data_IF_982350382423
#
_entry.id   IF_982350382423
#
_cell.length_a   1.000
_cell.length_b   1.000
_cell.length_c   1.000
_cell.angle_alpha   90.00
_cell.angle_beta   90.00
_cell.angle_gamma   90.00
#
_symmetry.space_group_name_H-M   'P 1'
#
loop_
_entity.id
_entity.type
_entity.pdbx_description
1 polymer ?
#
# COMPACT_ATOMS: atom_id res chain seq x y z
N UNK A 1 28.14 -46.97 -52.33
CA UNK A 1 28.20 -45.37 -52.13
C UNK A 1 29.53 -44.86 -51.37
N UNK A 2 30.93 -44.85 -52.15
CA UNK A 2 31.58 -43.88 -52.49
C UNK A 2 31.19 -42.75 -50.99
N UNK A 3 32.38 -42.45 -50.99
CA UNK A 3 33.53 -41.67 -51.34
C UNK A 3 34.73 -41.68 -50.54
N UNK A 4 36.37 -41.97 -50.93
CA UNK A 4 37.34 -41.49 -50.22
C UNK A 4 37.27 -40.23 -51.56
N UNK A 5 38.77 -39.33 -51.18
CA UNK A 5 40.12 -39.52 -51.57
C UNK A 5 40.93 -38.59 -50.48
N UNK A 6 42.60 -39.36 -50.36
CA UNK A 6 44.23 -39.12 -50.09
C UNK A 6 43.98 -37.66 -50.49
N UNK A 7 45.60 -37.28 -50.36
CA UNK A 7 46.75 -37.58 -49.74
C UNK A 7 47.61 -36.16 -49.47
N UNK A 8 48.42 -36.36 -48.72
CA UNK A 8 49.92 -35.85 -48.80
C UNK A 8 50.01 -34.66 -48.58
N UNK A 9 51.47 -34.18 -47.73
CA UNK A 9 52.85 -34.48 -47.41
C UNK A 9 53.50 -33.33 -46.28
N UNK A 10 54.51 -34.27 -46.17
CA UNK A 10 55.49 -33.90 -45.80
C UNK A 10 56.48 -32.87 -45.99
N UNK A 11 57.15 -32.15 -44.80
CA UNK A 11 58.43 -31.07 -44.86
C UNK A 11 58.79 -30.63 -43.64
N UNK A 12 59.35 -30.68 -42.47
CA UNK A 12 61.26 -30.43 -42.83
C UNK A 12 61.39 -28.80 -41.66
N UNK A 13 61.65 -28.72 -40.65
CA UNK A 13 62.91 -29.08 -39.47
C UNK A 13 63.51 -27.68 -40.04
N UNK A 14 64.13 -27.26 -38.37
CA UNK A 14 64.90 -26.43 -38.33
C UNK A 14 64.78 -25.04 -37.31
N UNK A 15 65.91 -25.11 -35.98
CA UNK A 15 65.76 -24.26 -34.81
C UNK A 15 65.62 -22.60 -35.66
N UNK A 16 65.62 -21.37 -34.93
CA UNK A 16 67.04 -20.40 -34.39
C UNK A 16 66.19 -19.49 -33.27
N UNK A 17 67.23 -19.33 -32.16
CA UNK A 17 66.83 -18.82 -31.27
C UNK A 17 66.81 -17.34 -31.61
N UNK A 18 65.85 -16.52 -30.57
CA UNK A 18 66.29 -14.78 -29.88
C UNK A 18 65.79 -13.96 -31.13
N UNK A 19 65.04 -13.14 -30.68
CA UNK A 19 65.16 -11.57 -30.17
C UNK A 19 64.26 -11.13 -30.14
N UNK A 20 63.54 -10.27 -29.12
CA UNK A 20 62.84 -9.41 -28.88
C UNK A 20 61.85 -8.32 -29.15
N UNK A 21 60.75 -8.15 -28.61
CA UNK A 21 59.85 -7.40 -28.80
C UNK A 21 58.26 -6.87 -29.80
N UNK A 22 57.34 -7.41 -29.71
CA UNK A 22 56.32 -7.06 -30.43
C UNK A 22 55.16 -6.63 -28.95
N UNK A 23 54.34 -5.50 -29.46
CA UNK A 23 54.05 -5.41 -28.63
C UNK A 23 52.18 -5.96 -28.43
N UNK A 24 52.01 -6.57 -28.00
CA UNK A 24 50.85 -6.83 -28.07
C UNK A 24 49.46 -6.53 -27.04
N UNK A 25 49.04 -5.59 -27.31
CA UNK A 25 47.80 -5.47 -26.93
C UNK A 25 46.98 -6.57 -26.57
N UNK A 26 46.98 -6.73 -24.68
CA UNK A 26 45.82 -7.85 -24.66
C UNK A 26 44.67 -7.05 -24.50
N UNK A 27 44.06 -7.48 -25.24
CA UNK A 27 42.62 -7.13 -25.47
C UNK A 27 42.17 -7.89 -23.48
N UNK A 28 41.83 -7.03 -22.45
CA UNK A 28 41.11 -7.08 -21.53
C UNK A 28 39.70 -7.08 -21.64
N UNK A 29 39.60 -8.61 -21.99
CA UNK A 29 37.64 -8.85 -21.94
C UNK A 29 37.49 -8.85 -20.38
N UNK A 30 37.48 -7.97 -19.73
CA UNK A 30 36.65 -7.75 -18.51
C UNK A 30 35.24 -7.77 -19.15
N UNK A 31 34.87 -9.12 -19.19
CA UNK A 31 33.17 -8.90 -19.27
C UNK A 31 32.76 -8.54 -17.71
N UNK A 32 32.34 -7.11 -18.06
CA UNK A 32 31.80 -6.61 -17.44
C UNK A 32 29.99 -7.41 -16.43
N UNK A 33 30.53 -8.04 -15.59
CA UNK A 33 29.11 -8.41 -14.75
C UNK A 33 28.11 -7.63 -14.20
N UNK A 34 27.26 -7.82 -15.25
CA UNK A 34 25.76 -6.74 -14.62
C UNK A 34 25.63 -6.89 -13.29
N UNK A 35 25.39 -5.82 -13.01
CA UNK A 35 25.74 -6.05 -11.03
C UNK A 35 24.23 -6.24 -10.91
N UNK A 36 24.01 -7.16 -9.90
CA UNK A 36 22.82 -7.54 -9.85
C UNK A 36 22.16 -6.71 -8.73
N UNK A 37 21.00 -6.39 -9.43
CA UNK A 37 19.88 -5.27 -8.39
C UNK A 37 18.90 -6.05 -7.31
N UNK A 38 18.74 -5.63 -6.75
CA UNK A 38 18.04 -6.10 -5.11
C UNK A 38 16.55 -5.01 -5.15
N UNK A 39 15.68 -5.01 -4.43
CA UNK A 39 14.63 -4.67 -4.24
C UNK A 39 14.40 -4.66 -2.76
N UNK A 40 14.20 -3.38 -2.36
CA UNK A 40 14.45 -2.81 -0.73
C UNK A 40 13.40 -2.26 -0.30
N UNK A 41 13.19 -1.67 0.80
CA UNK A 41 12.15 -0.68 0.93
C UNK A 41 12.78 0.90 0.61
N UNK A 42 13.61 0.68 0.10
CA UNK A 42 14.58 2.26 -0.68
C UNK A 42 14.33 2.18 -1.80
N UNK A 43 14.02 0.89 -2.19
CA UNK A 43 13.68 0.97 -4.03
C UNK A 43 14.99 0.16 -4.65
N UNK A 44 15.28 -0.15 -5.57
CA UNK A 44 16.17 -0.77 -6.20
C UNK A 44 17.27 -0.34 -6.47
N UNK A 45 17.87 -1.42 -5.39
CA UNK A 45 19.66 -1.07 -5.12
C UNK A 45 20.62 -1.77 -5.81
N UNK A 46 21.60 -1.79 -5.92
CA UNK A 46 22.71 -2.78 -6.26
C UNK A 46 23.09 -3.58 -5.22
N UNK A 47 22.95 -4.92 -5.32
CA UNK A 47 23.23 -5.65 -4.13
C UNK A 47 24.83 -5.38 -3.58
N UNK A 48 25.57 -4.67 -4.59
CA UNK A 48 27.21 -4.41 -3.55
C UNK A 48 26.61 -3.31 -2.61
N UNK A 49 25.98 -2.48 -2.71
CA UNK A 49 25.64 -1.67 -1.62
C UNK A 49 24.65 -1.84 -0.48
N UNK A 50 24.26 -3.27 -0.24
CA UNK A 50 23.13 -3.40 0.59
C UNK A 50 23.83 -4.58 2.01
N UNK A 51 23.54 -3.52 2.69
CA UNK A 51 24.97 -4.71 4.02
C UNK A 51 24.32 -5.36 5.04
N UNK A 52 24.57 -6.65 5.45
CA UNK A 52 24.16 -7.34 6.29
C UNK A 52 24.36 -6.81 7.68
N UNK A 53 23.96 -6.63 9.26
CA UNK A 53 24.16 -6.22 9.91
C UNK A 53 23.29 -7.36 10.98
N UNK A 54 24.65 -7.82 12.05
CA UNK A 54 23.70 -8.72 13.09
C UNK A 54 23.67 -7.93 14.62
N UNK A 55 22.80 -8.19 15.24
CA UNK A 55 22.39 -7.67 16.71
C UNK A 55 24.07 -7.50 17.38
N UNK A 56 24.89 -7.43 17.24
CA UNK A 56 26.97 -7.25 18.30
C UNK A 56 27.19 -5.99 17.09
N UNK A 57 27.16 -5.83 15.93
CA UNK A 57 27.32 -4.98 15.00
C UNK A 57 26.41 -3.70 14.84
N UNK A 58 27.13 -2.41 14.48
CA UNK A 58 26.74 -0.78 14.48
C UNK A 58 27.62 -0.53 13.32
N UNK A 59 26.84 0.47 12.70
CA UNK A 59 27.81 1.60 11.87
C UNK A 59 27.86 2.55 12.27
N UNK A 60 29.18 3.23 12.00
CA UNK A 60 29.61 4.65 12.66
C UNK A 60 30.10 5.50 11.72
N UNK A 61 29.92 6.87 11.72
CA UNK A 61 30.78 7.98 10.84
C UNK A 61 32.09 7.97 11.40
N UNK A 62 33.44 7.82 11.06
CA UNK A 62 34.46 8.27 11.76
C UNK A 62 35.53 8.58 10.64
N UNK A 63 35.99 9.78 10.39
CA UNK A 63 36.70 10.90 9.69
C UNK A 63 36.30 10.32 8.21
N UNK A 64 34.91 11.14 8.09
CA UNK A 64 34.67 11.07 6.46
C UNK A 64 34.61 9.26 6.00
N UNK A 65 34.02 9.02 6.64
CA UNK A 65 34.72 7.04 6.46
C UNK A 65 33.38 6.17 6.90
N UNK A 66 32.57 5.39 6.74
CA UNK A 66 31.71 4.44 7.00
C UNK A 66 31.91 3.17 7.70
N UNK A 67 32.21 2.69 9.07
CA UNK A 67 32.38 1.74 9.36
C UNK A 67 31.65 0.88 10.03
N UNK A 68 31.76 -0.79 9.55
CA UNK A 68 31.23 -1.46 10.42
C UNK A 68 31.72 -1.88 11.88
N UNK A 69 31.27 -1.93 13.03
CA UNK A 69 31.74 -1.60 14.40
C UNK A 69 31.66 -3.15 15.12
N UNK A 70 31.69 -3.17 16.02
CA UNK A 70 31.43 -4.45 17.11
C UNK A 70 31.26 -3.50 18.32
N UNK A 71 29.81 -4.14 18.42
CA UNK A 71 29.20 -3.07 19.66
C UNK A 71 30.22 -2.92 21.03
N UNK A 72 30.37 -4.11 21.77
CA UNK A 72 31.12 -4.68 22.94
C UNK A 72 32.23 -3.92 23.24
N UNK A 73 33.11 -4.29 21.69
CA UNK A 73 34.77 -3.80 21.77
C UNK A 73 35.06 -2.47 20.95
N UNK A 74 33.79 -1.81 20.30
CA UNK A 74 34.26 -0.58 19.52
C UNK A 74 35.43 -0.82 18.45
N UNK A 75 35.38 -1.94 18.23
CA UNK A 75 36.55 -2.29 16.83
C UNK A 75 35.76 -2.42 15.89
N UNK A 76 36.90 -1.96 14.79
CA UNK A 76 36.46 -1.86 13.65
C UNK A 76 36.53 -3.10 12.83
N UNK A 77 34.99 -3.28 12.66
CA UNK A 77 35.12 -4.97 12.14
C UNK A 77 35.31 -4.91 10.28
N UNK A 78 34.93 -4.04 9.71
CA UNK A 78 34.82 -3.69 8.38
C UNK A 78 34.92 -1.79 7.97
N UNK A 79 35.63 -1.39 6.96
CA UNK A 79 35.61 -0.29 6.31
C UNK A 79 34.94 -0.29 5.02
N UNK A 80 33.55 0.03 5.44
CA UNK A 80 32.16 0.60 4.54
C UNK A 80 32.88 1.40 3.16
N UNK A 81 33.89 2.36 3.14
CA UNK A 81 33.92 3.11 2.57
C UNK A 81 34.11 4.87 2.64
N UNK A 82 34.15 5.74 2.20
CA UNK A 82 34.08 7.12 2.34
C UNK A 82 32.84 7.24 2.12
N UNK A 83 32.37 8.53 3.36
CA UNK A 83 30.98 9.07 3.28
C UNK A 83 31.28 9.90 1.39
N UNK A 84 29.83 9.73 0.82
CA UNK A 84 29.65 10.17 0.04
C UNK A 84 29.38 11.14 -0.45
N UNK A 85 28.27 11.54 0.69
CA UNK A 85 27.23 13.40 0.39
C UNK A 85 26.33 13.03 -1.04
N UNK A 86 25.47 12.11 -1.70
CA UNK A 86 25.42 12.23 -2.74
C UNK A 86 24.29 12.88 -2.33
N UNK A 87 23.08 12.48 -1.38
CA UNK A 87 21.81 12.94 -1.19
C UNK A 87 21.51 12.23 0.96
N UNK A 88 20.66 13.69 1.80
CA UNK A 88 20.19 13.00 2.44
C UNK A 88 18.97 12.31 2.84
N UNK A 89 18.03 11.98 1.49
CA UNK A 89 17.35 11.32 1.32
C UNK A 89 17.91 10.20 0.90
N UNK A 90 17.39 9.18 1.29
CA UNK A 90 17.51 7.56 1.19
C UNK A 90 16.79 7.04 0.00
N UNK A 91 15.77 7.66 -0.32
CA UNK A 91 15.46 7.12 -1.84
C UNK A 91 16.19 7.54 -3.33
N UNK A 92 16.94 8.56 -3.06
CA UNK A 92 17.22 9.04 -4.53
C UNK A 92 17.65 8.39 -5.44
N UNK A 93 18.89 7.73 -5.12
CA UNK A 93 19.28 6.86 -5.60
C UNK A 93 18.24 5.55 -6.42
N UNK A 94 17.51 4.91 -5.39
CA UNK A 94 16.36 3.90 -5.86
C UNK A 94 15.93 4.50 -6.87
N UNK A 95 14.99 6.20 -6.72
CA UNK A 95 14.37 6.28 -7.73
C UNK A 95 14.99 7.12 -8.85
N UNK A 96 16.17 7.11 -9.29
CA UNK A 96 17.17 7.16 -10.13
C UNK A 96 17.59 5.88 -11.30
N UNK A 97 17.37 4.90 -10.23
CA UNK A 97 17.69 3.78 -10.58
C UNK A 97 16.83 2.96 -11.63
N UNK A 98 15.71 3.22 -11.20
CA UNK A 98 14.25 2.24 -11.88
C UNK A 98 14.22 2.88 -13.05
N UNK A 99 14.64 2.22 -13.99
CA UNK A 99 14.59 1.89 -15.68
C UNK A 99 13.50 1.71 -16.21
N UNK A 100 12.51 0.68 -15.34
CA UNK A 100 11.31 0.36 -15.91
C UNK A 100 10.22 0.63 -14.06
N UNK A 101 9.19 1.31 -14.75
CA UNK A 101 7.73 1.04 -14.58
C UNK A 101 7.62 0.86 -12.49
N UNK A 102 8.61 0.81 -12.08
CA UNK A 102 8.16 -0.20 -10.44
C UNK A 102 9.01 1.14 -9.51
N UNK A 103 8.30 2.27 -9.85
CA UNK A 103 8.45 3.58 -8.47
C UNK A 103 7.46 3.85 -8.27
N UNK A 104 6.09 3.06 -7.38
CA UNK A 104 5.03 3.56 -7.29
C UNK A 104 5.16 3.99 -5.99
N UNK A 105 4.86 5.19 -5.86
CA UNK A 105 4.91 6.18 -4.34
C UNK A 105 4.35 5.49 -3.24
N UNK A 106 5.19 4.70 -2.09
CA UNK A 106 4.40 4.12 -1.28
C UNK A 106 3.67 5.19 -0.65
N UNK A 107 2.28 4.78 0.21
CA UNK A 107 0.99 5.55 0.65
C UNK A 107 1.69 5.47 2.02
N UNK A 108 1.80 6.64 2.39
CA UNK A 108 2.33 7.57 3.44
C UNK A 108 1.38 8.14 4.30
N UNK A 109 1.58 8.31 5.83
CA UNK A 109 1.46 9.39 6.24
C UNK A 109 2.29 9.75 7.49
N UNK A 110 3.18 11.04 7.19
CA UNK A 110 4.28 11.70 7.74
C UNK A 110 4.05 12.79 8.85
N UNK A 111 4.99 12.76 10.30
CA UNK A 111 4.49 14.27 11.10
C UNK A 111 5.69 14.57 11.49
N UNK A 112 5.73 15.96 11.68
CA UNK A 112 6.88 16.59 12.51
C UNK A 112 7.12 15.75 13.75
N UNK A 113 8.29 15.62 14.28
CA UNK A 113 8.55 14.75 15.85
C UNK A 113 10.24 15.09 15.71
N UNK A 114 10.38 15.57 17.29
CA UNK A 114 11.66 16.05 17.69
C UNK A 114 11.85 15.02 18.96
N UNK A 115 13.04 15.22 19.78
CA UNK A 115 12.90 14.47 21.14
C UNK A 115 12.70 13.58 21.39
N UNK A 116 13.00 12.78 19.97
CA UNK A 116 12.20 11.36 20.20
C UNK A 116 12.94 10.20 20.82
N UNK A 117 12.88 9.66 22.38
CA UNK A 117 13.12 8.78 22.78
C UNK A 117 12.51 7.33 22.43
N UNK A 118 11.25 6.96 21.98
CA UNK A 118 11.14 6.10 21.03
C UNK A 118 9.25 6.53 19.84
N UNK A 119 9.56 5.85 18.80
CA UNK A 119 8.55 5.55 18.14
C UNK A 119 8.41 4.05 17.89
N UNK A 120 6.83 3.76 18.84
CA UNK A 120 6.47 2.24 17.77
C UNK A 120 4.83 1.93 17.13
N UNK A 121 5.08 1.48 16.79
CA UNK A 121 3.77 1.10 16.27
C UNK A 121 3.57 -0.46 15.94
N UNK A 122 2.19 -0.59 16.20
CA UNK A 122 1.49 -2.22 15.95
C UNK A 122 0.93 -2.40 14.65
N UNK A 123 1.11 -3.58 14.34
CA UNK A 123 0.16 -3.76 13.22
C UNK A 123 -0.03 -5.64 13.38
N UNK A 124 -0.98 -6.21 12.52
CA UNK A 124 -1.30 -7.32 12.43
C UNK A 124 -0.26 -8.13 11.38
N UNK A 125 0.13 -8.89 11.19
CA UNK A 125 0.78 -9.54 9.90
C UNK A 125 -0.36 -9.83 9.09
N UNK A 126 -0.69 -9.36 7.87
CA UNK A 126 -2.44 -9.42 7.12
C UNK A 126 -2.01 -10.90 6.42
N UNK A 127 -3.36 -11.44 5.83
CA UNK A 127 -3.34 -12.85 4.93
C UNK A 127 -2.21 -12.55 3.62
N UNK A 128 -1.49 -13.77 3.61
CA UNK A 128 -1.27 -13.81 2.33
C UNK A 128 -1.72 -14.03 0.93
N UNK A 129 -1.50 -12.91 -0.18
CA UNK A 129 -1.99 -12.75 -1.52
C UNK A 129 -3.03 -13.93 -2.11
N UNK A 130 -3.71 -13.46 -2.80
CA UNK A 130 -4.58 -14.22 -3.53
C UNK A 130 -3.85 -15.33 -4.12
N UNK A 131 -2.97 -14.54 -5.04
CA UNK A 131 -1.47 -15.65 -5.52
C UNK A 131 -0.65 -15.93 -4.68
N UNK A 132 -0.76 -17.86 -3.90
CA UNK A 132 -0.22 -17.58 -2.82
C UNK A 132 1.36 -17.78 -3.16
N UNK A 133 1.93 -17.65 -4.93
CA UNK A 133 3.23 -18.00 -5.26
C UNK A 133 3.95 -16.71 -5.49
N UNK A 134 3.04 -15.54 -5.34
CA UNK A 134 3.46 -14.40 -6.03
C UNK A 134 4.71 -13.89 -5.40
N UNK A 135 5.67 -13.59 -5.57
CA UNK A 135 7.49 -13.39 -5.39
C UNK A 135 7.08 -11.53 -5.48
N UNK A 136 5.97 -10.94 -5.73
CA UNK A 136 5.38 -9.63 -6.13
C UNK A 136 6.16 -8.72 -4.37
N UNK A 137 6.78 -8.33 -4.11
CA UNK A 137 7.12 -7.53 -3.21
C UNK A 137 6.39 -6.41 -2.67
N UNK A 138 6.29 -6.31 -1.06
CA UNK A 138 5.08 -5.42 -0.47
C UNK A 138 6.12 -5.39 0.69
N UNK A 139 5.99 -3.77 1.20
CA UNK A 139 6.19 -3.46 2.38
C UNK A 139 5.65 -2.86 3.05
N UNK A 140 5.55 -2.96 4.53
CA UNK A 140 4.80 -2.24 5.70
C UNK A 140 5.76 -1.69 6.70
N UNK A 141 5.81 -0.54 7.05
CA UNK A 141 6.53 -0.83 8.05
C UNK A 141 6.34 1.00 8.94
N UNK A 142 6.65 1.09 10.07
CA UNK A 142 7.01 2.76 10.87
C UNK A 142 8.06 3.04 10.74
N UNK A 143 8.39 4.45 11.09
CA UNK A 143 10.13 4.38 11.04
C UNK A 143 9.86 5.91 11.43
N UNK A 144 11.32 6.69 11.44
CA UNK A 144 11.82 8.02 11.35
C UNK A 144 12.42 8.28 10.91
N UNK A 145 12.89 10.07 10.75
CA UNK A 145 13.55 10.53 9.81
C UNK A 145 13.78 10.39 8.18
N UNK A 146 12.42 10.38 7.71
CA UNK A 146 12.04 10.02 6.20
C UNK A 146 11.56 8.50 5.87
N UNK A 147 11.91 7.57 7.22
CA UNK A 147 12.15 6.33 7.04
C UNK A 147 13.92 5.95 7.07
N UNK A 148 15.02 6.58 7.34
CA UNK A 148 15.92 6.28 7.11
C UNK A 148 16.42 5.45 8.12
N UNK A 149 14.99 5.23 9.20
CA UNK A 149 15.54 4.04 10.09
C UNK A 149 14.25 3.54 10.25
N UNK A 150 13.88 1.97 9.69
CA UNK A 150 12.30 1.13 9.33
C UNK A 150 12.74 -0.09 10.32
N UNK A 151 11.83 -0.25 10.86
CA UNK A 151 11.56 -1.59 11.42
C UNK A 151 10.18 -2.50 9.94
N UNK A 152 10.84 -3.00 9.52
CA UNK A 152 9.65 -3.45 7.77
C UNK A 152 9.27 -4.89 7.82
N UNK A 153 8.01 -4.95 8.04
CA UNK A 153 7.54 -5.96 7.61
C UNK A 153 7.50 -6.37 6.04
N UNK A 154 7.62 -7.47 5.56
CA UNK A 154 7.99 -7.62 3.88
C UNK A 154 7.81 -9.00 3.34
N UNK A 155 6.61 -9.29 1.87
CA UNK A 155 6.39 -10.27 1.42
C UNK A 155 7.18 -10.27 0.00
N UNK A 156 7.45 -11.73 -0.63
CA UNK A 156 7.59 -12.07 -1.66
C UNK A 156 9.19 -12.25 -2.01
N UNK A 157 9.38 -11.50 -2.85
CA UNK A 157 10.86 -11.80 -3.28
C UNK A 157 12.04 -10.87 -2.20
N UNK A 158 12.07 -9.92 -1.97
CA UNK A 158 12.97 -9.58 -0.91
C UNK A 158 12.74 -10.41 0.40
N UNK A 159 11.68 -11.20 1.08
CA UNK A 159 11.99 -11.96 2.14
C UNK A 159 12.06 -13.40 1.56
N UNK A 160 12.94 -13.27 0.24
CA UNK A 160 13.21 -14.45 -0.19
C UNK A 160 11.97 -15.87 -0.59
N UNK A 161 10.96 -15.44 -0.81
CA UNK A 161 9.98 -15.96 -1.42
C UNK A 161 8.47 -15.65 -1.16
N UNK A 162 7.43 -16.43 -1.44
CA UNK A 162 6.05 -16.39 -0.95
C UNK A 162 5.74 -16.34 0.61
N UNK A 163 6.36 -15.70 1.35
CA UNK A 163 6.28 -15.43 2.73
C UNK A 163 6.64 -14.41 3.70
N UNK A 164 6.30 -13.79 4.40
CA UNK A 164 6.37 -12.95 5.28
C UNK A 164 7.98 -13.29 5.92
N UNK A 165 8.24 -12.14 5.97
CA UNK A 165 9.25 -11.72 7.07
C UNK A 165 9.58 -10.39 7.30
N UNK A 166 9.95 -10.13 8.83
CA UNK A 166 10.77 -8.96 9.49
C UNK A 166 11.82 -8.63 9.33
N UNK A 167 12.37 -7.18 8.91
CA UNK A 167 13.66 -7.15 8.93
C UNK A 167 13.94 -5.96 9.76
N UNK A 168 14.77 -5.47 10.55
CA UNK A 168 15.16 -3.59 10.58
C UNK A 168 16.07 -3.35 9.56
N UNK A 169 16.02 -1.66 9.04
CA UNK A 169 16.81 -1.32 7.64
C UNK A 169 17.03 -0.09 7.91
N UNK A 170 17.89 0.29 7.79
CA UNK A 170 18.50 1.97 8.02
C UNK A 170 19.36 2.37 6.64
N UNK A 171 19.35 3.72 6.51
CA UNK A 171 20.37 4.34 5.49
C UNK A 171 21.38 5.05 6.65
N UNK A 172 22.43 4.96 6.08
CA UNK A 172 23.52 6.39 6.38
C UNK A 172 24.54 6.74 5.51
N UNK A 173 24.45 7.59 4.91
CA UNK A 173 25.39 8.58 3.58
C UNK A 173 25.58 7.53 2.98
N UNK A 174 24.14 7.06 2.06
CA UNK A 174 24.81 6.14 0.57
C UNK A 174 24.85 4.46 1.05
N UNK A 175 25.17 4.09 1.80
CA UNK A 175 25.01 2.81 2.18
C UNK A 175 23.99 2.39 2.41
N UNK A 176 23.17 1.30 2.36
CA UNK A 176 22.39 0.42 2.93
C UNK A 176 22.38 -0.60 3.56
N UNK A 177 21.54 -0.56 4.81
CA UNK A 177 21.88 -1.90 5.67
C UNK A 177 20.61 -2.48 6.02
N UNK A 178 20.79 -3.48 6.42
CA UNK A 178 19.46 -4.07 7.30
C UNK A 178 19.94 -5.65 8.47
N UNK A 179 19.02 -5.30 9.08
CA UNK A 179 19.52 -6.66 9.84
C UNK A 179 19.00 -8.02 9.23
N UNK A 180 18.94 -9.29 10.29
CA UNK A 180 18.63 -10.65 10.60
C UNK A 180 17.08 -10.45 9.66
N UNK A 181 16.88 -11.70 8.68
CA UNK A 181 14.99 -11.43 8.24
C UNK A 181 15.02 -12.81 9.31
N UNK A 182 14.03 -12.66 10.01
CA UNK A 182 12.76 -13.15 10.41
C UNK A 182 11.83 -13.71 10.17
N UNK A 183 11.29 -14.72 9.60
CA UNK A 183 10.04 -15.70 9.15
C UNK A 183 9.07 -15.03 10.19
N UNK A 184 7.82 -14.85 9.89
CA UNK A 184 6.34 -14.28 10.65
C UNK A 184 5.77 -14.89 9.79
N UNK A 185 4.22 -15.68 10.52
CA UNK A 185 3.35 -15.85 10.22
C UNK A 185 2.20 -14.68 10.20
N UNK A 186 0.76 -14.60 8.90
CA UNK A 186 -0.56 -14.18 9.34
C UNK A 186 -1.08 -13.90 10.13
N UNK A 187 -1.51 -13.41 10.60
CA UNK A 187 -2.24 -12.95 12.18
C UNK A 187 -1.13 -12.92 13.21
N UNK A 188 -0.04 -13.04 13.44
CA UNK A 188 0.92 -12.53 14.31
C UNK A 188 0.89 -11.06 14.41
N UNK A 189 0.57 -10.88 15.57
CA UNK A 189 0.86 -9.05 16.29
C UNK A 189 2.49 -8.87 16.08
N UNK A 190 3.11 -7.83 15.56
CA UNK A 190 4.10 -7.04 15.26
C UNK A 190 4.06 -5.69 16.31
N UNK A 191 5.33 -4.98 16.81
CA UNK A 191 5.35 -4.09 17.22
C UNK A 191 6.87 -3.69 16.73
N UNK A 192 6.69 -2.51 15.66
CA UNK A 192 7.92 -2.39 15.75
C UNK A 192 8.37 -0.86 16.09
N UNK A 193 9.48 -0.54 16.77
CA UNK A 193 10.06 0.08 17.53
C UNK A 193 11.55 0.83 17.70
N UNK A 194 11.40 1.85 16.94
CA UNK A 194 12.39 2.60 16.61
C UNK A 194 13.43 3.59 18.25
N UNK A 195 13.74 3.27 18.83
CA UNK A 195 14.05 4.08 20.54
C UNK A 195 15.72 4.69 19.99
N UNK A 196 15.82 5.90 21.29
CA UNK A 196 16.98 6.74 20.98
C UNK A 196 17.55 5.73 22.38
N UNK A 197 18.93 5.22 22.19
CA UNK A 197 19.91 4.66 23.14
C UNK A 197 20.83 6.01 23.66
N UNK A 198 21.65 7.01 23.21
CA UNK A 198 22.70 7.85 23.66
C UNK A 198 22.89 8.91 22.55
N UNK A 199 23.41 9.98 22.84
CA UNK A 199 24.43 10.70 21.94
C UNK A 199 25.53 10.97 22.68
N UNK A 200 26.82 11.33 22.00
CA UNK A 200 27.70 11.72 22.57
C UNK A 200 28.71 12.90 20.83
N UNK A 201 29.31 12.90 21.10
CA UNK A 201 30.27 13.86 20.23
C UNK A 201 30.61 12.82 19.17
N UNK A 202 30.46 11.47 19.25
CA UNK A 202 30.56 10.53 17.80
C UNK A 202 29.24 10.41 17.44
N UNK A 203 27.94 10.75 17.69
CA UNK A 203 26.86 10.69 17.08
C UNK A 203 25.64 10.31 17.99
N UNK A 204 24.25 10.45 17.37
CA UNK A 204 23.52 10.00 18.01
C UNK A 204 23.14 8.44 17.57
N UNK A 205 22.63 7.43 18.59
CA UNK A 205 22.97 6.27 18.38
C UNK A 205 21.20 5.59 18.67
N UNK A 206 20.76 4.36 17.62
CA UNK A 206 19.45 4.43 17.50
C UNK A 206 19.01 2.22 17.48
N UNK A 207 18.41 2.18 18.42
CA UNK A 207 18.05 0.84 18.34
C UNK A 207 17.11 1.01 17.70
N UNK A 208 16.62 -0.22 16.54
CA UNK A 208 15.42 -0.42 15.74
C UNK A 208 14.93 -2.10 15.99
N UNK A 209 14.05 -2.23 16.38
CA UNK A 209 13.29 -3.50 16.98
C UNK A 209 12.28 -4.01 16.77
N UNK A 210 11.70 -5.00 16.55
CA UNK A 210 10.54 -5.85 16.61
C UNK A 210 10.20 -5.95 17.89
N UNK A 211 9.64 -5.82 18.67
CA UNK A 211 9.20 -6.36 20.52
C UNK A 211 8.82 -7.79 20.25
N UNK A 212 9.51 -9.17 20.98
CA UNK A 212 9.67 -10.24 20.79
C UNK A 212 10.89 -10.89 19.88
N UNK A 213 11.13 -10.22 19.23
CA UNK A 213 12.37 -10.66 18.11
C UNK A 213 13.79 -10.04 18.21
N UNK A 214 14.91 -9.91 19.61
CA UNK A 214 15.49 -9.71 19.82
C UNK A 214 16.80 -9.96 18.67
N UNK A 215 16.66 -11.06 17.67
CA UNK A 215 17.52 -11.39 16.66
C UNK A 215 17.55 -10.62 15.52
N UNK A 216 16.43 -9.56 15.16
CA UNK A 216 16.21 -8.72 14.17
C UNK A 216 16.90 -7.49 14.81
N UNK A 217 17.12 -7.18 15.70
CA UNK A 217 17.79 -6.17 16.41
C UNK A 217 19.02 -5.46 15.69
N UNK A 218 18.79 -4.12 15.11
CA UNK A 218 20.27 -3.70 14.80
C UNK A 218 20.37 -1.90 15.44
N UNK A 219 21.76 -1.82 15.97
CA UNK A 219 22.03 -0.52 16.34
C UNK A 219 22.98 0.45 15.29
N UNK A 220 22.72 1.67 15.05
CA UNK A 220 22.91 2.78 14.79
C UNK A 220 23.36 4.06 14.85
N UNK A 221 24.55 4.41 14.73
CA UNK A 221 24.77 6.26 15.46
C UNK A 221 25.16 6.34 14.31
N UNK A 222 24.57 7.93 14.06
CA UNK A 222 24.16 8.93 12.79
C UNK A 222 24.41 10.48 13.66
N UNK A 223 25.07 11.22 12.82
CA UNK A 223 25.65 12.29 12.85
C UNK A 223 24.86 13.46 13.26
N UNK A 224 23.54 13.15 13.15
CA UNK A 224 22.46 14.40 13.24
C UNK A 224 21.33 12.90 14.13
N UNK A 225 20.67 13.87 15.14
CA UNK A 225 19.01 13.45 15.46
C UNK A 225 18.36 12.93 14.44
N UNK A 226 17.39 11.84 14.47
CA UNK A 226 16.46 11.52 13.86
C UNK A 226 15.55 12.39 13.96
N UNK A 227 14.38 12.96 13.43
CA UNK A 227 13.40 13.65 13.30
C UNK A 227 12.39 13.38 12.40
N UNK A 228 11.18 13.70 12.43
CA UNK A 228 10.06 13.08 12.01
C UNK A 228 9.90 12.05 12.31
N UNK A 229 8.22 11.33 11.77
CA UNK A 229 7.59 10.02 11.81
C UNK A 229 7.24 9.72 10.86
N UNK A 230 6.99 8.44 10.87
CA UNK A 230 6.51 8.10 9.21
C UNK A 230 5.94 6.52 9.43
N UNK A 231 4.27 6.32 8.99
CA UNK A 231 3.60 5.27 8.48
C UNK A 231 3.52 4.75 7.40
N UNK A 232 4.09 3.80 6.70
CA UNK A 232 4.20 3.50 5.35
C UNK A 232 3.97 2.15 4.91
N UNK A 233 3.33 1.75 3.82
CA UNK A 233 2.97 0.57 2.64
C UNK A 233 3.34 0.96 1.34
N UNK A 234 3.96 0.00 1.19
CA UNK A 234 5.06 0.11 -0.67
C UNK A 234 4.42 -1.15 -0.98
N UNK A 235 3.14 -1.04 -2.04
CA UNK A 235 3.22 -2.49 -2.98
C UNK A 235 4.17 -2.30 -3.94
N UNK A 236 4.85 -3.06 -4.51
CA UNK A 236 5.50 -2.63 -5.33
C UNK A 236 5.13 -3.33 -7.03
N UNK A 237 4.05 -3.36 -7.07
CA UNK A 237 3.17 -4.04 -7.91
C UNK A 237 1.57 -3.37 -7.86
N UNK A 238 1.16 -3.46 -8.96
CA UNK A 238 0.06 -2.94 -9.29
C UNK A 238 -1.62 -4.22 -9.88
N UNK A 239 -0.67 -5.53 -9.59
CA UNK A 239 -1.65 -6.62 -9.59
C UNK A 239 -1.91 -6.76 -8.19
N UNK A 240 -3.54 -6.50 -8.29
CA UNK A 240 -3.82 -6.53 -6.65
C UNK A 240 -4.35 -8.27 -5.99
N UNK A 241 -4.08 -9.45 -7.15
CA UNK A 241 -3.80 -10.48 -6.80
C UNK A 241 -2.55 -11.19 -6.17
N UNK A 242 -1.69 -10.02 -6.10
CA UNK A 242 -0.79 -10.04 -5.43
C UNK A 242 0.37 -8.83 -3.84
N UNK A 243 -1.16 -8.74 -4.22
CA UNK A 243 -1.28 -7.73 -2.93
C UNK A 243 -1.77 -8.69 -1.07
N UNK A 244 -1.64 -7.93 -0.11
CA UNK A 244 -2.22 -9.00 0.94
C UNK A 244 -3.76 -9.05 1.21
N UNK A 245 -4.36 -10.57 1.27
CA UNK A 245 -5.24 -10.45 1.30
C UNK A 245 -6.03 -10.59 2.38
N UNK A 246 -6.16 -8.81 2.63
CA UNK A 246 -7.29 -7.92 3.70
C UNK A 246 -7.37 -6.85 3.08
N UNK A 247 -8.90 -6.17 3.97
CA UNK A 247 -9.31 -5.08 2.92
C UNK A 247 -8.60 -3.53 3.52
N UNK A 248 -7.62 -3.75 4.86
CA UNK A 248 -6.78 -2.99 5.32
C UNK A 248 -5.47 -3.80 6.19
N UNK A 249 -4.94 -2.95 6.31
CA UNK A 249 -3.86 -3.24 7.56
C UNK A 249 -3.90 -2.07 8.04
N UNK A 250 -4.15 -2.04 9.58
CA UNK A 250 -4.03 -1.37 10.59
C UNK A 250 -3.17 -1.01 11.17
N UNK A 251 -2.12 0.24 11.27
CA UNK A 251 -1.38 0.51 12.35
C UNK A 251 -2.06 1.18 13.35
N UNK A 252 -1.72 0.65 14.55
CA UNK A 252 -2.52 0.92 15.47
C UNK A 252 -1.37 1.19 16.91
N UNK A 253 -2.05 1.53 18.05
CA UNK A 253 -0.83 1.92 19.27
C UNK A 253 0.00 2.80 18.74
N UNK A 254 0.15 3.35 18.12
CA UNK A 254 0.80 4.24 17.34
C UNK A 254 1.59 5.52 18.72
N UNK A 255 2.59 5.42 19.17
CA UNK A 255 3.40 5.32 20.13
C UNK A 255 4.65 6.47 19.62
N UNK A 256 4.47 8.25 20.17
CA UNK A 256 5.73 8.74 20.32
C UNK A 256 5.71 9.00 21.71
N UNK A 257 7.02 8.77 22.29
CA UNK A 257 7.42 9.26 24.05
C UNK A 257 8.75 9.72 22.89
N UNK A 258 8.98 10.88 24.16
CA UNK A 258 9.80 12.33 23.91
C UNK A 258 10.96 12.16 25.46
N UNK A 259 12.24 12.20 25.08
CA UNK A 259 13.08 12.35 25.96
C UNK A 259 12.91 13.28 27.20
N UNK A 260 13.36 12.99 28.99
CA UNK A 260 12.99 13.08 29.42
C UNK A 260 13.06 14.89 29.52
N UNK A 261 11.95 15.85 30.45
CA UNK A 261 12.17 16.91 30.29
C UNK A 261 11.13 17.83 28.85
N UNK A 262 10.36 17.34 27.75
CA UNK A 262 9.62 17.28 27.08
C UNK A 262 8.62 16.42 27.03
N UNK A 263 7.61 16.68 27.40
CA UNK A 263 6.10 15.42 26.77
C UNK A 263 6.16 15.61 25.65
N UNK A 264 5.37 14.49 25.23
CA UNK A 264 5.34 14.42 23.66
C UNK A 264 4.14 15.57 23.10
N UNK A 265 3.42 15.94 21.98
CA UNK A 265 2.37 16.69 21.85
C UNK A 265 1.35 15.61 22.14
N UNK A 266 -0.27 16.05 22.23
CA UNK A 266 -0.90 15.38 22.05
C UNK A 266 -1.46 14.80 20.99
N UNK A 267 -1.47 15.13 19.58
CA UNK A 267 -0.98 15.00 18.61
C UNK A 267 -0.58 14.66 17.70
N UNK A 268 -0.29 13.80 16.29
CA UNK A 268 0.42 13.96 15.29
C UNK A 268 -0.22 14.81 14.05
N UNK A 269 0.41 15.78 13.55
CA UNK A 269 0.24 16.73 12.11
C UNK A 269 0.40 15.68 10.98
N UNK A 270 -0.66 14.69 10.78
CA UNK A 270 -0.08 13.87 9.80
C UNK A 270 -0.44 14.32 8.49
N UNK A 271 0.00 14.18 7.50
CA UNK A 271 0.36 14.81 6.18
C UNK A 271 0.26 13.27 5.57
N UNK A 272 -0.60 13.50 4.86
CA UNK A 272 -0.70 11.87 3.70
C UNK A 272 0.07 12.17 2.74
N UNK A 273 0.03 11.02 2.28
CA UNK A 273 0.94 11.06 0.33
C UNK A 273 0.69 10.17 -0.28
N UNK A 274 0.45 9.68 -1.64
CA UNK A 274 0.39 8.62 -2.05
C UNK A 274 -0.24 8.56 -3.57
N UNK A 275 -0.14 8.07 -4.23
CA UNK A 275 -1.39 7.80 -5.61
C UNK A 275 -2.62 7.52 -5.04
N UNK A 276 -3.48 8.38 -5.92
CA UNK A 276 -5.19 8.10 -5.28
C UNK A 276 -5.13 6.68 -6.01
N UNK A 277 -5.09 5.29 -5.62
CA UNK A 277 -5.98 3.96 -6.28
C UNK A 277 -6.55 3.66 -5.40
N UNK A 278 -7.55 3.39 -6.22
CA UNK A 278 -9.26 3.58 -5.97
C UNK A 278 -9.20 1.71 -5.05
N UNK A 279 -9.51 2.25 -3.84
CA UNK A 279 -9.86 1.18 -2.80
C UNK A 279 -11.24 1.40 -2.04
N UNK A 280 -11.62 0.87 -1.50
CA UNK A 280 -12.92 0.82 -0.80
C UNK A 280 -13.14 2.61 -0.13
N UNK A 281 -12.04 3.01 0.92
CA UNK A 281 -12.07 4.09 0.93
C UNK A 281 -11.88 5.27 0.22
N UNK A 282 -11.50 5.28 -1.12
CA UNK A 282 -10.85 6.18 -1.96
C UNK A 282 -9.64 6.59 -1.89
N UNK A 283 -8.85 6.50 -0.65
CA UNK A 283 -7.84 6.86 -0.80
C UNK A 283 -6.81 5.48 0.29
N UNK A 284 -6.15 5.27 -0.07
CA UNK A 284 -5.11 4.12 0.45
C UNK A 284 -4.50 4.14 1.94
N UNK A 285 -4.34 5.33 2.24
CA UNK A 285 -3.90 5.99 3.83
C UNK A 285 -5.08 6.57 4.25
N UNK A 286 -5.83 6.27 5.22
CA UNK A 286 -6.60 6.83 6.40
C UNK A 286 -5.91 7.12 7.89
N UNK A 287 -6.00 8.31 8.09
CA UNK A 287 -5.63 8.93 9.51
C UNK A 287 -6.86 8.56 10.41
N UNK A 288 -7.31 7.81 11.53
CA UNK A 288 -8.20 7.21 12.07
C UNK A 288 -7.94 7.94 13.65
N UNK A 289 -7.33 7.68 14.23
CA UNK A 289 -7.27 8.67 15.21
C UNK A 289 -5.24 9.34 15.21
N UNK A 290 -5.46 10.74 15.45
CA UNK A 290 -3.89 11.39 15.73
C UNK A 290 -3.29 11.60 16.98
N UNK A 291 -4.03 10.74 17.88
CA UNK A 291 -3.21 10.79 19.18
C UNK A 291 -1.47 10.65 18.90
N UNK A 292 -0.59 10.86 19.95
CA UNK A 292 0.71 10.29 19.85
C UNK A 292 0.31 9.54 21.09
N UNK A 293 -0.27 8.70 21.63
CA UNK A 293 -0.75 8.26 22.50
C UNK A 293 -1.89 7.35 22.37
N UNK A 294 -1.56 6.21 21.08
CA UNK A 294 -2.83 5.26 20.56
C UNK A 294 -3.22 5.52 18.99
N UNK A 295 -2.36 6.34 18.67
CA UNK A 295 -2.81 6.84 17.16
C UNK A 295 -3.22 5.69 16.33
N UNK A 296 -4.06 6.28 15.14
CA UNK A 296 -4.35 4.97 14.74
C UNK A 296 -4.02 5.58 13.34
N UNK A 297 -3.47 4.45 11.97
CA UNK A 297 -3.36 4.56 10.61
C UNK A 297 -4.07 2.96 10.10
N UNK A 298 -5.17 3.35 8.94
CA UNK A 298 -5.62 2.32 8.28
C UNK A 298 -5.21 2.59 6.46
N UNK A 299 -4.25 1.74 6.36
CA UNK A 299 -3.90 1.27 5.08
C UNK A 299 -4.87 -0.04 3.79
N UNK A 300 -5.56 1.11 3.40
CA UNK A 300 -6.59 0.06 2.55
C UNK A 300 -5.88 -0.55 1.47
N UNK A 301 -6.26 -1.64 1.13
CA UNK A 301 -5.74 -2.35 0.63
C UNK A 301 -6.73 -2.90 -0.33
N UNK A 302 -6.81 -3.34 -1.92
CA UNK A 302 -7.95 -3.84 -2.61
C UNK A 302 -7.21 -5.15 -2.52
N UNK A 303 -7.86 -5.79 -1.44
CA UNK A 303 -7.66 -7.18 -0.95
C UNK A 303 -8.73 -7.93 -2.05
N UNK A 304 -8.58 -9.22 -2.35
CA UNK A 304 -9.98 -9.75 -2.77
C UNK A 304 -11.03 -10.13 -1.45
N UNK A 305 -11.64 -9.36 -1.50
CA UNK A 305 -13.20 -9.24 -0.81
C UNK A 305 -14.27 -10.22 -1.48
N UNK A 306 -14.15 -11.65 -0.95
CA UNK A 306 -15.41 -12.30 -1.19
C UNK A 306 -16.68 -10.56 -1.02
N UNK A 307 -17.27 -10.21 -1.82
CA UNK A 307 -17.40 -8.33 -1.32
C UNK A 307 -18.02 -8.86 -0.14
N UNK A 308 -17.99 -8.43 0.93
CA UNK A 308 -18.43 -7.87 2.35
C UNK A 308 -19.76 -7.63 2.27
N UNK A 309 -20.98 -9.02 3.10
CA UNK A 309 -22.47 -8.77 2.83
C UNK A 309 -22.96 -7.53 2.70
N UNK A 310 -23.70 -6.81 1.88
CA UNK A 310 -24.38 -5.62 1.81
C UNK A 310 -25.09 -5.72 2.77
N UNK A 311 -24.42 -4.39 3.92
CA UNK A 311 -25.39 -3.94 4.92
C UNK A 311 -26.19 -3.28 4.86
N UNK A 312 -27.85 -4.06 5.03
CA UNK A 312 -28.77 -3.33 4.88
C UNK A 312 -28.93 -1.90 5.56
N UNK A 313 -29.68 -0.56 4.93
CA UNK A 313 -29.71 0.93 5.52
C UNK A 313 -28.39 1.14 5.39
N UNK A 314 -26.86 0.84 5.09
CA UNK A 314 -26.49 1.79 5.21
C UNK A 314 -26.16 2.31 4.02
N UNK A 315 -25.25 3.87 3.30
CA UNK A 315 -24.83 4.39 2.16
C UNK A 315 -23.83 4.10 1.36
N UNK A 316 -23.52 3.95 0.47
CA UNK A 316 -22.36 3.28 -0.37
C UNK A 316 -21.92 4.13 -1.90
N UNK A 317 -20.94 4.16 -2.71
CA UNK A 317 -20.84 4.63 -3.58
C UNK A 317 -20.41 3.22 -4.44
N UNK A 318 -20.95 3.33 -5.85
CA UNK A 318 -21.19 1.99 -6.89
C UNK A 318 -19.98 2.19 -7.70
N UNK A 319 -19.27 1.49 -7.77
CA UNK A 319 -18.07 1.97 -8.61
C UNK A 319 -18.13 0.68 -9.32
N UNK A 320 -17.82 1.27 -10.73
CA UNK A 320 -17.84 0.34 -11.76
C UNK A 320 -16.20 -0.02 -12.03
N UNK A 321 -16.35 -1.27 -12.23
CA UNK A 321 -15.07 -2.20 -13.37
C UNK A 321 -14.69 -2.15 -14.04
N UNK A 322 -15.15 -1.28 -14.80
CA UNK A 322 -14.20 -1.18 -16.21
C UNK A 322 -13.08 -0.58 -15.89
N UNK A 323 -13.25 0.85 -15.34
CA UNK A 323 -12.19 1.65 -15.08
C UNK A 323 -11.94 1.62 -13.55
N UNK A 324 -12.53 1.14 -12.94
CA UNK A 324 -12.46 1.06 -11.49
C UNK A 324 -12.88 2.50 -10.28
N UNK A 325 -12.84 3.74 -11.34
CA UNK A 325 -13.09 5.20 -11.10
C UNK A 325 -14.39 5.66 -11.19
N UNK A 326 -15.11 5.39 -12.08
CA UNK A 326 -16.03 6.26 -12.21
C UNK A 326 -17.77 5.52 -11.42
N UNK A 327 -18.54 6.19 -11.48
CA UNK A 327 -19.49 5.75 -10.06
C UNK A 327 -20.77 5.98 -10.49
N UNK A 328 -21.87 5.10 -10.24
CA UNK A 328 -23.64 5.15 -10.32
C UNK A 328 -24.15 6.96 -10.02
N UNK A 329 -24.17 7.95 -10.90
CA UNK A 329 -25.08 8.87 -10.70
C UNK A 329 -26.13 9.14 -11.32
N UNK A 330 -26.88 9.91 -10.45
CA UNK A 330 -28.26 10.85 -10.54
C UNK A 330 -27.84 11.63 -11.17
N UNK A 331 -27.98 12.38 -12.76
CA UNK A 331 -27.30 13.29 -13.43
C UNK A 331 -27.64 14.68 -12.57
N UNK A 332 -27.44 15.64 -12.44
CA UNK A 332 -27.30 17.30 -11.94
C UNK A 332 -28.51 16.97 -10.79
N UNK A 333 -28.55 15.76 -9.61
CA UNK A 333 -28.95 15.73 -8.37
C UNK A 333 -30.69 15.51 -9.06
N UNK A 334 -31.25 15.51 -9.89
CA UNK A 334 -32.24 15.64 -10.91
C UNK A 334 -33.47 14.53 -9.45
N UNK A 335 -34.70 15.14 -9.60
CA UNK A 335 -35.62 14.29 -8.66
C UNK A 335 -36.63 14.17 -9.41
N UNK A 336 -36.02 13.88 -11.04
CA UNK A 336 -37.78 13.60 -11.78
C UNK A 336 -38.00 12.57 -12.07
N UNK A 337 -38.53 11.39 -11.62
CA UNK A 337 -39.30 10.74 -12.15
C UNK A 337 -38.89 10.07 -13.95
N UNK A 338 -38.11 9.24 -14.48
CA UNK A 338 -37.96 8.73 -15.41
C UNK A 338 -36.04 9.18 -15.46
N UNK A 339 -35.61 9.89 -14.71
CA UNK A 339 -34.05 10.76 -15.07
C UNK A 339 -33.54 9.29 -15.39
N UNK A 340 -32.67 9.72 -16.17
CA UNK A 340 -31.48 8.03 -16.98
C UNK A 340 -30.89 7.92 -16.01
N UNK A 341 -30.27 7.33 -15.24
CA UNK A 341 -28.87 6.82 -14.60
C UNK A 341 -27.58 6.84 -15.50
N UNK A 342 -26.75 7.28 -15.10
CA UNK A 342 -25.53 7.19 -16.17
C UNK A 342 -24.24 6.93 -14.91
N UNK A 343 -23.21 6.78 -15.47
CA UNK A 343 -22.09 6.58 -14.96
C UNK A 343 -20.83 7.92 -15.54
N UNK A 344 -20.76 8.57 -14.23
CA UNK A 344 -19.66 9.53 -14.08
C UNK A 344 -18.50 9.23 -13.13
N UNK A 345 -17.63 10.17 -13.25
CA UNK A 345 -16.33 10.84 -12.64
C UNK A 345 -17.04 10.77 -11.23
N UNK A 346 -16.12 10.50 -10.27
CA UNK A 346 -16.77 10.86 -8.97
C UNK A 346 -16.40 11.99 -8.60
N UNK A 347 -17.11 13.10 -7.75
CA UNK A 347 -16.94 14.18 -7.27
C UNK A 347 -16.11 14.08 -6.35
N UNK A 348 -15.48 15.29 -6.07
CA UNK A 348 -14.81 15.59 -4.53
C UNK A 348 -15.15 16.76 -4.52
N UNK A 349 -15.45 16.87 -3.21
CA UNK A 349 -16.16 15.59 -2.02
C UNK A 349 -17.41 14.89 -2.74
N UNK A 350 -17.79 13.65 -2.92
CA UNK A 350 -18.88 12.68 -3.44
C UNK A 350 -19.71 13.51 -3.07
N UNK A 351 -20.80 13.93 -3.86
CA UNK A 351 -22.06 14.87 -3.62
C UNK A 351 -23.27 13.52 -3.46
N UNK A 352 -24.59 14.26 -3.22
CA UNK A 352 -25.88 13.05 -2.31
C UNK A 352 -26.34 12.06 -3.55
N UNK A 353 -26.06 12.43 -4.73
CA UNK A 353 -26.42 11.78 -6.36
C UNK A 353 -25.34 10.72 -6.48
N UNK A 354 -24.57 10.35 -5.99
CA UNK A 354 -23.74 9.63 -6.30
C UNK A 354 -23.49 8.74 -4.85
N UNK A 355 -24.18 9.02 -4.19
CA UNK A 355 -24.12 8.46 -2.66
C UNK A 355 -25.52 7.29 -2.76
N UNK A 356 -25.79 6.03 -2.47
CA UNK A 356 -27.14 5.13 -2.98
C UNK A 356 -27.23 4.47 -0.89
N UNK A 357 -28.16 4.56 -0.93
CA UNK A 357 -29.01 3.94 0.11
C UNK A 357 -29.31 2.27 -0.14
N UNK A 358 -28.80 1.86 0.17
CA UNK A 358 -29.41 0.06 -0.01
C UNK A 358 -30.04 -0.35 0.76
N UNK A 359 -31.08 -1.12 1.11
CA UNK A 359 -31.90 -1.50 1.92
C UNK A 359 -32.78 -2.86 1.45
N UNK A 360 -32.45 -4.22 2.85
CA UNK A 360 -33.33 -5.35 1.97
C UNK A 360 -34.92 -4.95 1.88
N UNK A 361 -35.40 -5.53 0.79
CA UNK A 361 -37.09 -5.37 0.90
C UNK A 361 -37.28 -6.60 1.63
N UNK A 362 -36.69 -7.44 0.64
CA UNK A 362 -37.54 -9.03 1.28
C UNK A 362 -36.21 -10.00 0.40
N UNK A 363 -36.22 -11.47 0.70
CA UNK A 363 -35.81 -12.22 0.75
C UNK A 363 -33.83 -11.99 0.58
N UNK A 364 -33.69 -12.28 -0.61
CA UNK A 364 -31.98 -11.78 -1.48
C UNK A 364 -31.90 -10.43 -2.09
N UNK A 365 -33.36 -9.68 -1.90
CA UNK A 365 -33.04 -8.26 -2.90
C UNK A 365 -33.79 -7.11 -1.83
N UNK A 366 -33.08 -6.04 -2.54
CA UNK A 366 -32.53 -4.53 -2.08
C UNK A 366 -33.29 -4.07 -3.14
N UNK A 367 -33.41 -2.42 -2.13
CA UNK A 367 -34.08 -1.02 -3.01
C UNK A 367 -32.39 -0.13 -2.93
N UNK A 368 -32.50 0.06 -3.70
CA UNK A 368 -30.96 1.28 -4.43
C UNK A 368 -31.56 2.41 -4.17
N UNK A 369 -31.61 3.64 -3.61
CA UNK A 369 -32.00 5.00 -3.20
C UNK A 369 -31.21 6.16 -2.97
N UNK A 370 -31.03 7.11 -4.45
CA UNK A 370 -30.03 7.84 -4.09
C UNK A 370 -30.27 8.43 -2.79
N UNK A 371 -29.53 9.53 -2.24
CA UNK A 371 -29.48 9.86 -0.64
C UNK A 371 -30.25 11.21 -1.12
N UNK A 372 -30.26 12.11 -1.78
CA UNK A 372 -30.76 13.15 -2.43
C UNK A 372 -31.89 13.69 -2.74
N UNK A 373 -32.49 11.76 -2.85
CA UNK A 373 -34.46 11.61 -3.00
C UNK A 373 -34.34 10.44 -2.43
N UNK A 374 -34.65 10.29 -1.19
CA UNK A 374 -35.26 9.09 -0.25
C UNK A 374 -36.22 8.18 -0.63
N UNK A 375 -37.42 9.01 -1.66
CA UNK A 375 -38.03 8.60 -1.71
C UNK A 375 -38.51 7.99 -3.37
N UNK A 376 -37.25 7.94 -3.97
CA UNK A 376 -37.05 7.40 -5.14
C UNK A 376 -36.04 6.04 -5.48
N UNK A 377 -36.00 5.60 -6.13
CA UNK A 377 -35.09 4.26 -6.29
C UNK A 377 -34.76 3.89 -7.32
N UNK A 378 -33.77 3.13 -7.65
CA UNK A 378 -32.90 2.52 -9.13
C UNK A 378 -34.10 1.32 -9.62
N UNK A 379 -34.75 1.99 -10.68
CA UNK A 379 -35.83 1.12 -11.23
C UNK A 379 -35.08 0.59 -13.05
N UNK A 380 -35.69 -0.84 -13.42
CA UNK A 380 -35.47 -0.36 -14.71
C UNK A 380 -36.94 -0.24 -15.78
N UNK A 381 -36.58 0.51 -16.38
CA UNK A 381 -37.58 1.37 -16.83
C UNK A 381 -38.48 0.31 -17.68
N UNK A 382 -39.67 0.89 -17.49
CA UNK A 382 -41.18 0.29 -17.77
C UNK A 382 -41.18 -1.75 -17.25
N UNK A 383 -40.37 -2.25 -16.16
CA UNK A 383 -40.05 -3.17 -15.89
C UNK A 383 -39.73 -4.57 -16.85
N UNK A 384 -39.52 -4.03 -18.00
CA UNK A 384 -39.15 -4.53 -19.49
C UNK A 384 -37.43 -5.50 -19.59
N UNK A 385 -38.05 -6.83 -19.28
CA UNK A 385 -36.82 -7.49 -20.06
C UNK A 385 -36.12 -7.60 -20.74
N UNK A 386 -35.76 -6.43 -21.55
CA UNK A 386 -34.98 -7.01 -22.59
C UNK A 386 -33.50 -5.80 -22.36
N UNK A 387 -32.85 -6.35 -23.26
CA UNK A 387 -31.60 -5.83 -23.49
C UNK A 387 -31.30 -4.50 -23.81
N UNK A 388 -30.54 -3.72 -22.67
CA UNK A 388 -29.89 -2.50 -23.45
C UNK A 388 -31.15 -1.46 -22.54
N UNK A 389 -32.40 -2.14 -22.02
CA UNK A 389 -33.61 -1.25 -21.25
C UNK A 389 -32.62 -0.34 -20.52
N UNK A 390 -32.99 0.84 -20.06
CA UNK A 390 -32.51 1.95 -19.81
C UNK A 390 -33.30 1.70 -18.35
N UNK A 391 -32.12 1.80 -17.06
CA UNK A 391 -32.17 2.13 -15.58
C UNK A 391 -32.01 3.35 -15.29
N UNK A 392 -33.33 4.21 -14.88
CA UNK A 392 -33.78 4.94 -14.36
C UNK A 392 -34.23 5.36 -12.60
N UNK A 393 -34.39 6.17 -12.07
CA UNK A 393 -34.84 6.93 -10.91
C UNK A 393 -36.38 7.08 -10.96
N UNK A 394 -37.02 6.14 -10.42
CA UNK A 394 -38.38 6.53 -10.24
C UNK A 394 -38.89 6.52 -8.72
N UNK A 395 -40.20 7.31 -8.57
CA UNK A 395 -40.90 7.44 -7.18
C UNK A 395 -41.07 5.58 -6.74
N UNK A 396 -40.16 5.47 -5.05
CA UNK A 396 -40.17 4.04 -4.97
C UNK A 396 -41.73 3.20 -4.46
N UNK A 397 -42.39 2.36 -5.19
CA UNK A 397 -43.88 1.49 -4.85
C UNK A 397 -43.56 0.45 -4.29
N UNK A 398 -42.26 -0.23 -4.33
CA UNK A 398 -41.89 -1.57 -4.05
C UNK A 398 -42.15 -2.70 -5.24
N UNK A 399 -42.30 -1.88 -6.14
CA UNK A 399 -42.50 -2.78 -7.45
C UNK A 399 -40.84 -3.81 -8.07
N UNK A 400 -41.50 -5.12 -8.61
CA UNK A 400 -40.12 -6.20 -8.78
C UNK A 400 -39.40 -5.15 -9.88
N UNK A 401 -39.65 -4.05 -10.35
CA UNK A 401 -38.82 -3.98 -11.20
C UNK A 401 -37.68 -2.44 -10.81
N UNK A 402 -37.62 -2.35 -9.31
CA UNK A 402 -37.06 -1.37 -8.34
C UNK A 402 -36.25 -2.72 -7.65
N UNK A 403 -36.07 -3.84 -7.53
CA UNK A 403 -36.12 -4.79 -6.60
C UNK A 403 -34.38 -5.17 -7.42
N UNK A 404 -33.50 -5.62 -6.64
CA UNK A 404 -32.13 -5.86 -7.13
C UNK A 404 -31.53 -6.77 -6.32
N UNK A 405 -31.30 -8.27 -6.94
CA UNK A 405 -30.65 -9.13 -5.76
C UNK A 405 -28.82 -8.87 -6.40
N UNK A 406 -28.04 -8.93 -5.31
CA UNK A 406 -26.50 -9.01 -5.45
C UNK A 406 -25.67 -10.28 -5.38
N UNK A 407 -25.56 -10.15 -6.66
CA UNK A 407 -24.84 -11.89 -6.77
C UNK A 407 -23.03 -11.44 -6.74
N UNK A 408 -22.45 -11.91 -5.63
CA UNK A 408 -21.12 -12.01 -5.35
C UNK A 408 -20.19 -11.83 -6.59
N UNK A 409 -19.06 -11.96 -7.58
CA UNK A 409 -18.16 -12.59 -8.59
C UNK A 409 -16.60 -13.00 -7.33
N UNK A 410 -16.92 -13.10 -6.18
CA UNK A 410 -16.05 -13.65 -5.56
C UNK A 410 -14.40 -12.86 -5.49
N UNK A 411 -14.64 -11.65 -6.22
CA UNK A 411 -12.89 -10.73 -6.06
C UNK A 411 -13.91 -9.40 -5.90
N UNK A 412 -14.18 -9.06 -5.03
CA UNK A 412 -14.49 -7.82 -4.82
C UNK A 412 -16.01 -7.15 -5.30
N UNK A 413 -16.59 -7.79 -6.61
CA UNK A 413 -17.41 -6.94 -7.17
C UNK A 413 -18.89 -7.96 -6.56
N UNK A 414 -20.09 -7.14 -7.46
CA UNK A 414 -21.40 -7.60 -7.30
C UNK A 414 -21.89 -7.40 -8.90
N UNK A 415 -22.54 -8.64 -9.18
CA UNK A 415 -23.59 -8.38 -10.25
C UNK A 415 -25.16 -7.82 -9.80
N UNK A 416 -25.74 -6.83 -10.19
CA UNK A 416 -26.63 -5.96 -9.76
C UNK A 416 -27.86 -6.78 -10.87
N UNK A 417 -28.46 -7.90 -10.59
CA UNK A 417 -29.80 -8.37 -11.03
C UNK A 417 -30.82 -8.05 -10.83
N UNK A 418 -32.14 -7.45 -11.66
CA UNK A 418 -32.88 -6.98 -11.26
C UNK A 418 -34.31 -8.00 -11.20
N UNK A 419 -34.99 -7.51 -10.01
CA UNK A 419 -36.19 -9.10 -9.81
C UNK A 419 -36.71 -9.10 -10.95
N UNK A 420 -37.49 -7.98 -11.65
CA UNK A 420 -38.03 -8.23 -12.89
C UNK A 420 -37.61 -8.65 -14.30
N UNK A 421 -36.05 -9.00 -14.43
CA UNK A 421 -35.61 -9.87 -15.09
C UNK A 421 -34.08 -10.27 -15.12
N UNK A 422 -34.61 -11.57 -14.43
CA UNK A 422 -33.27 -12.35 -13.59
C UNK A 422 -32.22 -12.77 -14.80
N UNK A 423 -32.37 -13.01 -15.96
CA UNK A 423 -31.19 -13.34 -17.04
C UNK A 423 -30.40 -12.48 -17.29
N UNK A 424 -30.66 -10.81 -16.68
CA UNK A 424 -29.79 -9.59 -17.31
C UNK A 424 -28.91 -9.22 -15.58
N UNK A 425 -28.28 -8.18 -16.45
CA UNK A 425 -28.10 -7.48 -15.17
C UNK A 425 -27.55 -6.23 -15.35
N UNK A 426 -27.35 -5.03 -14.54
CA UNK A 426 -27.09 -3.90 -14.69
C UNK A 426 -25.57 -3.80 -15.42
N UNK A 427 -25.61 -3.03 -16.36
CA UNK A 427 -24.71 -2.88 -17.71
C UNK A 427 -24.31 -1.59 -17.92
N UNK A 428 -22.72 -1.57 -17.87
CA UNK A 428 -22.17 -0.15 -18.28
C UNK A 428 -22.69 -0.23 -20.08
N UNK A 429 -23.45 1.07 -20.64
CA UNK A 429 -23.98 0.94 -22.22
C UNK A 429 -22.38 0.91 -22.95
N UNK A 430 -22.19 0.08 -23.76
CA UNK A 430 -20.92 -0.48 -24.35
C UNK A 430 -19.29 -0.55 -23.67
N UNK A 431 -19.23 -0.49 -22.59
CA UNK A 431 -18.23 -0.59 -21.73
C UNK A 431 -17.49 0.17 -21.49
N UNK A 432 -17.92 1.42 -22.12
CA UNK A 432 -17.19 2.63 -22.26
C UNK A 432 -17.52 3.95 -20.85
N UNK A 433 -16.83 4.62 -20.59
CA UNK A 433 -16.75 5.30 -18.90
C UNK A 433 -16.42 6.78 -19.21
N UNK A 434 -16.68 7.54 -20.22
CA UNK A 434 -16.71 8.83 -20.67
C UNK A 434 -17.68 9.30 -19.63
N UNK A 435 -18.03 10.37 -19.27
CA UNK A 435 -19.10 10.88 -18.07
C UNK A 435 -20.15 10.71 -18.96
N UNK A 436 -21.54 10.35 -18.19
CA UNK A 436 -22.31 10.99 -19.11
C UNK A 436 -23.13 9.46 -19.15
N UNK A 437 -22.45 7.97 -19.46
CA UNK A 437 -22.30 7.03 -20.29
C UNK A 437 -24.24 6.58 -19.61
N UNK A 438 -24.82 5.66 -20.31
CA UNK A 438 -25.89 5.11 -19.46
C UNK A 438 -26.08 3.98 -19.01
N UNK A 439 -26.66 3.92 -18.30
CA UNK A 439 -27.02 2.39 -17.07
C UNK A 439 -27.80 1.75 -17.93
N UNK A 440 -27.92 0.24 -18.32
CA UNK A 440 -28.88 -0.17 -18.72
C UNK A 440 -29.03 -1.79 -17.73
N UNK A 441 -30.35 -2.36 -18.24
CA UNK A 441 -29.20 -3.61 -18.37
C UNK A 441 -29.19 -4.85 -19.40
N UNK A 442 -28.51 -5.64 -19.62
CA UNK A 442 -28.10 -6.21 -20.48
C UNK A 442 -27.82 -7.90 -20.09
N UNK A 443 -28.07 -8.65 -21.23
CA UNK A 443 -27.78 -10.50 -20.81
C UNK A 443 -26.92 -10.87 -20.06
N UNK A 444 -27.27 -11.03 -18.71
CA UNK A 444 -25.95 -11.62 -17.51
C UNK A 444 -25.07 -12.53 -18.57
N UNK A 445 -23.81 -11.77 -18.66
CA UNK A 445 -22.67 -12.65 -19.40
C UNK A 445 -21.64 -12.58 -18.33
N UNK A 446 -21.12 -12.29 -17.13
CA UNK A 446 -20.31 -11.96 -16.40
C UNK A 446 -19.22 -10.81 -16.81
N UNK A 447 -19.33 -9.71 -17.38
CA UNK A 447 -17.99 -9.52 -18.35
C UNK A 447 -17.67 -8.13 -17.41
N UNK A 448 -17.23 -7.30 -17.65
CA UNK A 448 -16.31 -6.66 -16.70
C UNK A 448 -17.50 -5.10 -17.17
N UNK A 449 -18.00 -4.86 -17.59
CA UNK A 449 -19.55 -3.61 -18.20
C UNK A 449 -20.28 -3.91 -16.86
N UNK A 450 -20.50 -5.38 -15.97
CA UNK A 450 -21.74 -5.67 -15.09
C UNK A 450 -20.79 -5.75 -13.89
N UNK A 451 -19.53 -5.68 -13.27
CA UNK A 451 -19.34 -5.72 -12.33
C UNK A 451 -18.96 -4.69 -11.50
N UNK A 452 -19.98 -4.68 -10.49
CA UNK A 452 -19.69 -3.30 -9.57
C UNK A 452 -19.24 -3.37 -8.00
N UNK A 453 -18.50 -2.47 -7.56
CA UNK A 453 -17.58 -2.70 -6.33
C UNK A 453 -18.89 -1.28 -5.62
N UNK A 454 -19.10 -2.30 -4.58
CA UNK A 454 -19.95 -1.54 -3.52
C UNK A 454 -18.93 -0.76 -1.97
N UNK A 455 -18.88 0.25 -2.31
CA UNK A 455 -18.04 1.09 -1.06
C UNK A 455 -18.61 2.00 -0.26
N UNK A 456 -18.66 2.01 0.77
CA UNK A 456 -19.14 2.08 2.09
C UNK A 456 -18.58 3.38 2.74
N UNK A 457 -19.98 4.03 2.03
CA UNK A 457 -19.64 5.80 2.70
C UNK A 457 -19.88 5.75 4.33
N UNK A 458 -19.10 5.80 5.21
CA UNK A 458 -19.23 6.38 6.44
C UNK A 458 -19.89 7.32 6.84
N UNK A 459 -21.18 7.02 7.71
CA UNK A 459 -22.00 8.21 8.63
C UNK A 459 -21.32 8.80 8.54
N UNK A 460 -21.41 10.62 8.44
CA UNK A 460 -21.14 11.40 9.36
C UNK A 460 -21.40 10.92 11.18
N UNK A 461 -20.54 11.28 11.51
CA UNK A 461 -20.14 11.17 12.94
C UNK A 461 -20.96 12.66 13.49
N UNK A 462 -21.71 12.47 13.75
CA UNK A 462 -22.44 13.84 14.48
C UNK A 462 -21.72 13.93 15.33
N UNK A 463 -20.69 15.06 15.41
CA UNK A 463 -20.56 15.06 17.36
C UNK A 463 -21.60 14.83 18.26
N UNK A 464 -21.05 14.19 19.24
CA UNK A 464 -22.03 14.08 20.35
C UNK A 464 -22.21 15.12 21.00
N UNK A 465 -24.16 15.15 20.64
CA UNK A 465 -25.01 16.23 21.01
C UNK A 465 -24.43 16.82 22.64
N UNK A 466 -23.90 18.15 22.88
CA UNK A 466 -23.49 18.68 23.66
C UNK A 466 -24.80 19.00 24.21
N UNK A 467 -25.40 18.04 25.14
CA UNK A 467 -26.36 18.03 26.10
C UNK A 467 -25.64 18.61 27.19
N UNK A 468 -25.34 19.03 28.09
CA UNK A 468 -24.75 19.08 29.43
C UNK A 468 -26.18 18.87 30.75
N UNK A 469 -26.41 17.59 31.00
CA UNK A 469 -26.58 17.08 31.86
C UNK A 469 -25.64 16.98 33.16
N UNK A 470 -25.93 18.66 33.18
CA UNK A 470 -25.72 19.11 35.09
C UNK A 470 -26.77 19.69 35.85
N UNK A 471 -27.10 18.74 36.72
CA UNK A 471 -28.38 19.31 37.66
C UNK A 471 -27.90 20.58 38.43
N UNK A 472 -28.35 21.59 38.20
CA UNK A 472 -28.60 22.65 39.04
C UNK A 472 -28.78 22.53 40.29
N UNK A 473 -27.56 22.85 41.12
CA UNK A 473 -27.45 22.68 42.86
C UNK A 473 -28.48 23.52 43.14
N UNK A 474 -29.13 23.40 44.04
CA UNK A 474 -30.32 24.09 44.60
C UNK A 474 -29.03 25.02 45.64
N UNK A 475 -29.74 26.42 45.42
CA UNK A 475 -29.27 26.99 46.84
C UNK A 475 -29.47 28.46 46.64
N UNK A 476 -30.44 28.36 47.93
CA UNK A 476 -31.12 29.92 48.47
C UNK A 476 -30.19 30.57 48.17
N UNK A 477 -30.68 32.00 47.63
CA UNK A 477 -31.11 33.32 48.64
C UNK A 477 -31.74 33.78 48.17
N UNK A 478 -33.04 34.76 49.36
CA UNK A 478 -33.90 35.90 49.30
C UNK A 478 -35.00 35.69 48.84
#
# INVERSE_FOLDING_TARGET
>A
MQRNPFMHALLLAILICSCQKEQSDSIDTSIEQEEKIVLTPYGNLPASRVIALDYKTTVKIRNGRIFKIDIATDKVIADLGKTSFPSKDPYTFGRSAAKTGASSPGFTATAYASDIQAFSTKWVVPGVPPNPYSTATTFLWNGIDRGTLQPVLMWGGTAGGAFYAIANWCYLDGVYLHGKYVSVLPGTVLEGVVSFVSHDESGWTYKESFTGYPEADIYVTRPEEALNVIECWEPYTSNFTEWPNVLKSRMYDIKLTTRSGTPPPATFNWQVSGPDIITISGKNTVIVNNSTQHGIIDFYMNGNIAPAAIKSGNVYMIVTAVNNSSILDTPGNSTIDGTQVILYERNVPVSANQKWRISRVDGDYFKIQPTHSPDKALTVKGGVSAARTAVTVEHYTGNIAQQWKFVPDNQGYYYLVPACAPAYALDVYNNETTNGKPMTISWYNGSVAQKFRMVLQASAIQPPNNNPLFPTPAGFYE
#
